data_IF_814692677158
#
_entry.id   IF_814692677158
#
_cell.length_a   1.000
_cell.length_b   1.000
_cell.length_c   1.000
_cell.angle_alpha   90.00
_cell.angle_beta   90.00
_cell.angle_gamma   90.00
#
_symmetry.space_group_name_H-M   'P 1'
#
loop_
_entity.id
_entity.type
_entity.pdbx_description
1 polymer ?
#
# COMPACT_ATOMS: atom_id res chain seq x y z
N UNK A 1 -38.08 -2.92 -4.52
CA UNK A 1 -36.77 -2.74 -3.05
C UNK A 1 -35.78 -2.07 -3.93
N UNK A 2 -35.88 -0.90 -3.81
CA UNK A 2 -34.71 0.13 -3.80
C UNK A 2 -33.54 -0.65 -4.00
N UNK A 3 -33.12 -0.02 -5.89
CA UNK A 3 -31.62 -0.30 -6.33
C UNK A 3 -30.94 0.90 -6.17
N UNK A 4 -30.58 1.68 -4.87
CA UNK A 4 -29.78 2.61 -4.85
C UNK A 4 -29.22 2.90 -3.60
N UNK A 5 -28.62 2.42 -3.03
CA UNK A 5 -27.38 2.04 -2.20
C UNK A 5 -26.21 2.53 -2.76
N UNK A 6 -25.56 3.83 -2.41
CA UNK A 6 -24.56 4.59 -3.14
C UNK A 6 -23.65 3.31 -2.72
N UNK A 7 -22.42 3.19 -3.80
CA UNK A 7 -21.18 2.46 -3.68
C UNK A 7 -20.56 3.54 -2.37
N UNK A 8 -20.88 2.81 -1.21
CA UNK A 8 -20.01 3.45 -0.16
C UNK A 8 -18.82 3.79 -0.54
N UNK A 9 -18.16 4.73 -1.02
CA UNK A 9 -16.70 4.99 -1.05
C UNK A 9 -15.78 4.32 -0.05
N UNK A 10 -15.19 3.21 -0.51
CA UNK A 10 -13.97 3.14 0.50
C UNK A 10 -13.25 3.72 0.86
N UNK A 11 -13.33 4.46 2.02
CA UNK A 11 -12.52 5.78 2.79
C UNK A 11 -10.81 4.36 2.54
N UNK A 12 -10.26 5.34 1.44
CA UNK A 12 -8.64 4.33 1.74
C UNK A 12 -7.94 4.71 3.01
N UNK A 13 -7.27 4.34 3.08
CA UNK A 13 -6.26 4.42 4.31
C UNK A 13 -5.46 5.32 4.20
N UNK A 14 -5.52 6.32 4.60
CA UNK A 14 -4.76 7.59 4.53
C UNK A 14 -3.60 8.09 5.76
N UNK A 15 -2.45 7.97 5.05
CA UNK A 15 -1.22 8.25 6.16
C UNK A 15 -1.85 9.64 7.04
N UNK A 16 -1.41 9.66 8.51
CA UNK A 16 -1.65 10.76 8.95
C UNK A 16 -3.02 11.12 9.26
N UNK A 17 -4.02 10.45 9.00
CA UNK A 17 -5.58 10.98 9.41
C UNK A 17 -5.49 10.30 11.07
N UNK A 18 -7.18 11.51 11.50
CA UNK A 18 -7.00 10.89 12.86
C UNK A 18 -8.35 9.67 12.89
N UNK A 19 -7.37 9.17 14.18
CA UNK A 19 -8.37 7.48 14.82
C UNK A 19 -8.83 7.49 15.46
N UNK A 20 -9.44 8.97 16.20
CA UNK A 20 -10.44 8.73 17.31
C UNK A 20 -11.58 7.60 17.28
N UNK A 21 -12.33 8.24 16.37
CA UNK A 21 -13.28 7.16 15.98
C UNK A 21 -13.02 5.83 14.89
N UNK A 22 -12.04 5.42 15.23
CA UNK A 22 -11.57 3.65 14.72
C UNK A 22 -11.14 2.68 15.76
N UNK A 23 -11.98 1.81 15.68
CA UNK A 23 -11.99 0.60 16.68
C UNK A 23 -10.78 0.15 16.39
N UNK A 24 -10.46 -0.89 17.81
CA UNK A 24 -9.40 -1.38 18.02
C UNK A 24 -9.01 -2.48 16.94
N UNK A 25 -10.13 -3.47 16.22
CA UNK A 25 -10.41 -4.47 15.16
C UNK A 25 -9.86 -3.36 14.04
N UNK A 26 -10.55 -2.26 13.47
CA UNK A 26 -10.21 -1.75 12.36
C UNK A 26 -8.66 -1.32 12.68
N UNK A 27 -8.28 -0.61 13.46
CA UNK A 27 -6.97 -0.15 13.45
C UNK A 27 -5.99 -1.72 13.14
N UNK A 28 -5.77 -2.63 13.84
CA UNK A 28 -5.40 -4.37 13.39
C UNK A 28 -5.08 -4.62 11.67
N UNK A 29 -6.31 -4.28 11.66
CA UNK A 29 -6.53 -4.42 9.94
C UNK A 29 -6.02 -3.83 8.82
N UNK A 30 -6.43 -2.14 9.70
CA UNK A 30 -5.56 -0.99 8.65
C UNK A 30 -3.68 -1.43 8.98
N UNK A 31 -3.23 -1.84 9.89
CA UNK A 31 -1.95 -2.21 10.30
C UNK A 31 -1.50 -3.35 9.15
N UNK A 32 -2.49 -4.26 9.25
CA UNK A 32 -2.19 -5.72 8.05
C UNK A 32 -2.29 -5.37 7.29
N UNK A 33 -3.07 -4.57 6.28
CA UNK A 33 -2.92 -3.85 5.31
C UNK A 33 -2.03 -2.79 4.54
N UNK A 34 -1.13 -2.04 5.49
CA UNK A 34 -0.22 -1.13 5.22
C UNK A 34 0.95 -1.86 5.01
N UNK A 35 1.32 -3.03 6.14
CA UNK A 35 2.47 -3.92 6.04
C UNK A 35 2.39 -4.51 5.13
N UNK A 36 1.39 -5.27 4.33
CA UNK A 36 1.47 -5.91 3.09
C UNK A 36 1.50 -4.94 2.18
N UNK A 37 1.51 -3.56 2.24
CA UNK A 37 1.78 -2.82 1.11
C UNK A 37 2.83 -2.24 1.23
N UNK A 38 3.58 -1.83 2.72
CA UNK A 38 5.20 -1.84 2.20
C UNK A 38 5.95 -2.77 1.92
N UNK A 39 5.60 -4.43 1.93
CA UNK A 39 6.09 -5.63 1.80
C UNK A 39 6.49 -5.53 -0.27
N UNK A 40 4.71 -5.44 -0.57
CA UNK A 40 4.53 -5.00 -1.44
C UNK A 40 5.92 -3.96 -2.64
N UNK A 41 5.44 -2.72 -1.90
CA UNK A 41 6.53 -1.66 -2.14
C UNK A 41 8.14 -1.69 -2.60
N UNK A 42 8.59 -2.59 -0.86
CA UNK A 42 10.38 -3.03 -0.85
C UNK A 42 10.33 -3.82 -1.57
N UNK A 43 9.28 -5.09 -2.52
CA UNK A 43 10.29 -6.30 -3.36
C UNK A 43 10.08 -5.25 -5.03
N UNK A 44 9.47 -4.63 -5.12
CA UNK A 44 9.28 -3.98 -6.39
C UNK A 44 10.80 -3.04 -6.70
N UNK A 45 11.16 -2.10 -5.41
CA UNK A 45 12.40 -1.45 -4.93
C UNK A 45 13.39 -2.24 -5.08
N UNK A 46 13.63 -3.75 -4.96
CA UNK A 46 14.12 -4.52 -4.58
C UNK A 46 14.68 -5.06 -6.56
N UNK A 47 13.85 -4.85 -7.08
CA UNK A 47 13.45 -5.50 -8.87
C UNK A 47 14.22 -4.21 -9.56
N UNK A 48 13.22 -3.06 -9.06
CA UNK A 48 14.31 -1.70 -9.66
C UNK A 48 15.73 -1.60 -9.74
N UNK A 49 16.22 -1.64 -8.20
CA UNK A 49 17.43 -1.67 -8.08
C UNK A 49 18.28 -2.44 -9.01
N UNK A 50 17.95 -3.50 -8.42
CA UNK A 50 18.55 -4.65 -9.76
C UNK A 50 19.12 -4.95 -11.19
N UNK A 51 17.33 -4.30 -11.94
CA UNK A 51 17.78 -3.80 -13.31
C UNK A 51 18.72 -2.55 -13.06
N UNK A 52 18.62 -1.61 -12.40
CA UNK A 52 19.87 -0.43 -12.79
C UNK A 52 21.18 -1.23 -12.35
N UNK A 53 21.23 -2.11 -11.61
CA UNK A 53 22.69 -2.90 -11.09
C UNK A 53 23.28 -3.33 -12.98
N UNK A 54 22.15 -3.95 -13.02
CA UNK A 54 22.03 -4.84 -14.68
C UNK A 54 22.93 -3.78 -15.66
N UNK A 55 22.02 -2.63 -15.92
CA UNK A 55 22.36 -2.06 -16.51
C UNK A 55 23.59 -0.81 -16.03
N UNK A 56 23.59 -0.78 -15.47
CA UNK A 56 25.29 0.32 -14.86
C UNK A 56 26.24 -0.70 -15.34
N UNK A 57 26.09 -2.15 -14.76
CA UNK A 57 27.11 -3.47 -15.18
C UNK A 57 27.53 -3.29 -16.74
N UNK A 58 26.39 -3.51 -17.41
CA UNK A 58 26.39 -3.49 -19.10
C UNK A 58 27.54 -2.08 -19.88
N UNK A 59 26.82 -0.73 -19.15
CA UNK A 59 27.18 0.35 -19.78
C UNK A 59 29.40 0.90 -19.15
N UNK A 60 29.47 -0.64 -18.59
CA UNK A 60 30.89 -0.42 -18.00
C UNK A 60 31.76 -0.73 -18.66
N UNK A 61 31.75 -1.55 -19.51
CA UNK A 61 32.40 -2.57 -20.70
C UNK A 61 32.83 -1.15 -21.94
#
# INVERSE_FOLDING_TARGET
>A
MDLDDPPRKTTGITIGENLDAISLAELVQRIEALESEISRIRAEIQKKQASKNAADAFFRN
#
